data_IF_319772645978
#
_entry.id   IF_319772645978
#
_cell.length_a   1.000
_cell.length_b   1.000
_cell.length_c   1.000
_cell.angle_alpha   90.00
_cell.angle_beta   90.00
_cell.angle_gamma   90.00
#
_symmetry.space_group_name_H-M   'P 1'
#
loop_
_entity.id
_entity.type
_entity.pdbx_description
1 polymer ?
#
# COMPACT_ATOMS: atom_id res chain seq x y z
N UNK A 1 11.41 -7.87 11.20
CA UNK A 1 11.99 -6.93 10.33
C UNK A 1 11.84 -5.97 10.64
N UNK A 2 13.51 -5.31 10.67
CA UNK A 2 13.93 -4.02 10.60
C UNK A 2 13.54 -3.54 9.81
N UNK A 3 12.81 -2.26 9.60
CA UNK A 3 12.27 -1.45 8.28
C UNK A 3 13.44 -0.28 8.14
N UNK A 4 14.44 -0.46 7.15
CA UNK A 4 15.64 0.46 7.32
C UNK A 4 15.48 1.96 6.29
N UNK A 5 15.19 2.62 7.30
CA UNK A 5 14.52 3.86 6.47
C UNK A 5 15.81 4.66 5.95
N UNK A 6 16.53 4.51 4.19
CA UNK A 6 17.35 4.91 3.50
C UNK A 6 16.67 6.15 2.75
N UNK A 7 15.67 7.04 3.01
CA UNK A 7 15.15 8.30 2.67
C UNK A 7 14.95 8.94 3.35
N UNK A 8 15.88 9.68 4.29
CA UNK A 8 15.38 10.57 5.50
C UNK A 8 14.20 11.53 4.75
N UNK A 9 13.28 11.95 5.67
CA UNK A 9 12.30 13.03 5.05
C UNK A 9 13.27 14.89 5.62
N UNK A 10 12.86 15.25 4.53
CA UNK A 10 13.36 16.68 4.95
C UNK A 10 12.59 17.31 6.09
N UNK A 11 13.45 16.94 7.50
CA UNK A 11 13.36 17.31 8.44
C UNK A 11 13.34 18.86 8.53
N UNK A 12 12.79 20.18 8.02
CA UNK A 12 12.77 21.02 8.25
C UNK A 12 12.03 21.27 10.10
N UNK A 13 13.14 21.55 10.77
CA UNK A 13 12.86 21.66 12.43
C UNK A 13 11.30 22.52 12.58
N UNK A 14 10.25 21.50 13.27
CA UNK A 14 9.05 21.85 13.88
C UNK A 14 8.82 20.79 14.83
N UNK A 15 8.55 21.46 16.13
CA UNK A 15 8.29 20.51 17.42
C UNK A 15 7.30 19.60 17.22
N UNK A 16 7.46 18.53 16.57
CA UNK A 16 6.34 17.56 16.15
C UNK A 16 6.03 16.75 17.31
N UNK A 17 5.05 17.54 18.52
CA UNK A 17 4.79 16.52 19.33
C UNK A 17 3.09 16.49 18.87
N UNK A 18 3.02 15.65 18.43
CA UNK A 18 1.38 14.99 18.69
C UNK A 18 1.26 13.07 18.34
N UNK A 19 0.44 12.84 18.99
CA UNK A 19 0.17 11.39 18.99
C UNK A 19 -1.06 11.03 18.16
N UNK A 20 -0.94 11.73 16.65
CA UNK A 20 -1.90 11.93 15.53
C UNK A 20 -1.09 10.67 14.89
N UNK A 21 -2.04 9.65 15.17
CA UNK A 21 -1.32 8.31 13.84
C UNK A 21 -1.96 9.37 12.60
N UNK A 22 -0.65 8.87 11.65
CA UNK A 22 -0.66 9.76 10.42
C UNK A 22 -2.07 9.01 9.48
N UNK A 23 -2.99 10.23 9.41
CA UNK A 23 -4.19 9.71 8.32
C UNK A 23 -3.76 9.71 6.83
N UNK A 24 -3.65 8.12 6.81
CA UNK A 24 -3.28 8.01 5.50
C UNK A 24 -4.46 7.22 4.80
N UNK A 25 -4.94 8.32 3.59
CA UNK A 25 -5.88 8.21 2.72
C UNK A 25 -5.63 7.37 1.70
N UNK A 26 -6.34 5.75 1.65
CA UNK A 26 -6.12 4.80 1.04
C UNK A 26 -7.19 4.45 -0.17
N UNK A 27 -7.10 4.78 -1.28
CA UNK A 27 -8.31 4.03 -2.26
C UNK A 27 -7.54 2.51 -2.96
N UNK A 28 -8.47 1.89 -2.44
CA UNK A 28 -8.26 0.91 -3.21
C UNK A 28 -9.34 0.72 -4.00
N UNK A 29 -8.80 0.53 -5.52
CA UNK A 29 -9.20 -0.02 -6.88
C UNK A 29 -9.51 -1.60 -7.44
N UNK A 30 -10.75 -2.24 -6.83
CA UNK A 30 -10.62 -3.64 -7.60
C UNK A 30 -11.04 -3.60 -8.85
N UNK A 31 -9.98 -4.18 -9.79
CA UNK A 31 -10.36 -3.68 -11.16
C UNK A 31 -10.78 -4.74 -12.08
N UNK A 32 -10.29 -6.05 -11.20
CA UNK A 32 -11.09 -7.55 -11.82
C UNK A 32 -10.91 -8.10 -10.56
N UNK A 33 -11.70 -9.34 -10.37
CA UNK A 33 -12.35 -10.23 -9.81
C UNK A 33 -12.80 -11.44 -10.59
N UNK A 34 -12.26 -12.87 -10.47
CA UNK A 34 -13.12 -13.87 -11.20
C UNK A 34 -12.80 -15.18 -10.42
N UNK A 35 -14.16 -15.61 -10.18
CA UNK A 35 -14.28 -16.68 -9.69
C UNK A 35 -13.54 -17.80 -10.62
N UNK A 36 -11.79 -18.61 -9.68
CA UNK A 36 -11.13 -19.66 -10.31
C UNK A 36 -12.03 -21.04 -9.90
N UNK A 37 -12.50 -21.09 -8.79
CA UNK A 37 -12.68 -22.58 -8.27
C UNK A 37 -13.54 -22.26 -7.06
N UNK A 38 -14.85 -23.79 -6.80
CA UNK A 38 -15.32 -23.64 -5.96
C UNK A 38 -15.44 -25.49 -5.56
N UNK A 39 -15.02 -25.08 -4.44
CA UNK A 39 -14.95 -26.65 -3.82
C UNK A 39 -16.77 -26.66 -3.23
N UNK A 40 -17.11 -27.43 -3.69
CA UNK A 40 -18.82 -28.25 -3.05
C UNK A 40 -18.32 -28.81 -1.74
N UNK A 41 -18.73 -28.63 -0.69
CA UNK A 41 -18.12 -29.58 0.43
C UNK A 41 -19.27 -30.92 0.50
N UNK A 42 -19.95 -31.22 -0.22
CA UNK A 42 -20.68 -32.44 -0.60
C UNK A 42 -19.83 -33.49 -1.71
N UNK A 43 -18.79 -32.65 -2.38
CA UNK A 43 -17.93 -33.68 -2.93
C UNK A 43 -16.38 -34.33 -1.92
N UNK A 44 -16.44 -34.05 -1.10
CA UNK A 44 -15.55 -34.48 -0.28
C UNK A 44 -15.78 -34.71 1.06
N UNK A 45 -15.20 -35.55 1.49
CA UNK A 45 -15.47 -36.04 2.43
C UNK A 45 -15.01 -35.08 4.06
N UNK A 46 -14.62 -34.12 3.87
CA UNK A 46 -13.89 -32.81 4.97
C UNK A 46 -15.12 -31.67 4.28
N UNK A 47 -16.03 -31.33 5.19
CA UNK A 47 -16.97 -30.21 4.82
C UNK A 47 -15.82 -28.66 4.54
N UNK A 48 -14.97 -28.47 3.75
CA UNK A 48 -14.62 -27.43 3.24
C UNK A 48 -14.67 -26.58 2.17
N UNK A 49 -15.87 -25.58 2.48
CA UNK A 49 -16.54 -24.55 1.28
C UNK A 49 -14.82 -23.92 1.24
N UNK A 50 -14.42 -23.67 -0.01
CA UNK A 50 -13.56 -22.58 -0.40
C UNK A 50 -13.45 -22.37 -1.74
N UNK A 51 -13.68 -21.08 -2.24
CA UNK A 51 -13.49 -20.53 -3.13
C UNK A 51 -12.23 -19.29 -3.55
N UNK A 52 -11.78 -19.74 -4.49
CA UNK A 52 -10.67 -19.13 -5.29
C UNK A 52 -10.56 -18.23 -5.95
N UNK A 53 -9.80 -16.78 -6.20
CA UNK A 53 -10.27 -15.80 -6.58
C UNK A 53 -9.03 -15.63 -7.35
N UNK A 54 -8.88 -14.99 -8.93
CA UNK A 54 -8.01 -14.36 -9.17
C UNK A 54 -8.59 -12.45 -9.16
N UNK A 55 -7.75 -12.14 -8.91
CA UNK A 55 -7.72 -10.63 -8.44
C UNK A 55 -6.70 -9.64 -9.36
N UNK A 56 -7.20 -8.68 -9.09
CA UNK A 56 -6.12 -7.54 -9.90
C UNK A 56 -6.77 -5.99 -9.07
N UNK A 57 -6.11 -5.74 -9.20
CA UNK A 57 -6.56 -4.43 -7.78
C UNK A 57 -5.42 -3.23 -8.16
N UNK A 58 -5.30 -2.07 -8.04
CA UNK A 58 -4.49 -0.81 -7.93
C UNK A 58 -4.67 -0.15 -6.42
N UNK A 59 -3.64 0.47 -5.88
CA UNK A 59 -3.88 0.76 -4.44
C UNK A 59 -3.20 2.67 -5.22
N UNK A 60 -3.69 3.92 -4.22
CA UNK A 60 -3.32 4.83 -4.17
C UNK A 60 -3.59 4.88 -2.57
N UNK A 61 -2.27 5.86 -2.52
CA UNK A 61 -1.87 6.19 -1.08
C UNK A 61 -1.02 7.36 -0.93
N UNK A 62 -1.44 8.51 -0.14
CA UNK A 62 -0.67 9.79 -0.04
C UNK A 62 0.10 9.39 1.25
N UNK A 63 1.62 9.46 0.99
CA UNK A 63 2.57 9.99 1.99
C UNK A 63 3.32 11.06 2.18
N UNK A 64 2.50 11.77 3.37
CA UNK A 64 3.28 13.34 3.66
C UNK A 64 4.67 13.49 3.41
N UNK A 65 5.65 12.64 4.15
CA UNK A 65 7.14 12.42 4.15
C UNK A 65 7.44 12.51 2.65
N UNK A 66 6.83 12.04 1.69
CA UNK A 66 7.31 12.06 0.22
C UNK A 66 7.17 13.19 -0.62
N UNK A 67 6.70 14.64 0.42
CA UNK A 67 5.77 15.61 -0.48
C UNK A 67 7.64 16.32 -1.03
N UNK A 68 7.65 16.97 -1.81
CA UNK A 68 8.87 18.00 -2.11
C UNK A 68 8.23 19.13 -3.01
N UNK A 69 8.76 20.34 -3.18
CA UNK A 69 8.51 21.54 -3.93
C UNK A 69 9.29 21.04 -5.73
N UNK A 70 8.45 20.92 -6.69
CA UNK A 70 9.61 20.63 -7.25
C UNK A 70 10.50 21.92 -8.31
N UNK A 71 10.03 22.88 -7.76
CA UNK A 71 11.46 24.21 -7.95
C UNK A 71 12.64 23.63 -7.33
N UNK A 72 12.70 23.34 -6.08
CA UNK A 72 14.09 22.99 -6.24
C UNK A 72 14.74 21.58 -6.17
N UNK A 73 14.33 21.01 -6.88
CA UNK A 73 14.81 19.77 -7.76
C UNK A 73 15.00 19.78 -9.43
N UNK A 74 14.75 21.04 -9.91
CA UNK A 74 14.98 21.32 -11.45
C UNK A 74 13.84 21.16 -12.07
N UNK A 75 12.95 20.97 -11.29
CA UNK A 75 10.98 21.23 -11.59
C UNK A 75 10.54 19.85 -12.05
N UNK A 76 11.63 18.65 -11.27
CA UNK A 76 11.43 17.49 -10.89
C UNK A 76 9.95 17.06 -10.46
N UNK A 77 8.66 16.22 -10.97
CA UNK A 77 7.35 16.39 -9.76
C UNK A 77 6.74 14.82 -9.82
N UNK A 78 7.96 14.23 -10.88
CA UNK A 78 7.74 12.56 -10.13
C UNK A 78 8.85 11.59 -10.01
N UNK A 79 9.11 10.75 -9.23
CA UNK A 79 9.88 9.57 -9.30
C UNK A 79 9.72 8.75 -9.65
N UNK A 80 10.23 7.37 -10.01
CA UNK A 80 10.28 5.95 -9.84
C UNK A 80 11.70 5.78 -8.41
N UNK A 81 11.10 4.80 -7.76
CA UNK A 81 11.28 4.09 -6.81
C UNK A 81 11.04 2.84 -6.56
N UNK A 82 11.70 1.95 -5.98
CA UNK A 82 11.59 0.66 -5.90
C UNK A 82 10.62 0.39 -4.70
N UNK A 83 9.43 -0.39 -4.60
CA UNK A 83 8.85 -0.61 -3.62
C UNK A 83 9.28 -0.86 -1.97
N UNK A 84 10.70 -1.64 -2.14
CA UNK A 84 10.91 -1.73 -0.96
C UNK A 84 11.72 -0.79 -0.43
N UNK A 85 11.83 0.27 -1.02
CA UNK A 85 12.72 1.26 0.05
C UNK A 85 11.40 2.72 0.09
N UNK A 86 10.10 2.43 0.01
CA UNK A 86 9.34 2.98 0.30
C UNK A 86 8.15 2.30 1.11
N UNK A 87 7.26 3.30 1.87
CA UNK A 87 6.14 2.30 2.84
C UNK A 87 4.87 2.75 1.87
N UNK A 88 4.43 1.76 2.22
CA UNK A 88 2.85 1.24 1.57
C UNK A 88 2.35 0.42 2.63
N UNK A 89 0.89 0.40 2.65
CA UNK A 89 0.08 0.17 3.84
C UNK A 89 0.03 -1.27 3.58
N UNK A 90 -0.27 -2.10 4.37
CA UNK A 90 -0.39 -3.97 3.92
C UNK A 90 -1.71 -3.63 3.93
N UNK A 91 -2.29 -4.86 2.49
CA UNK A 91 -3.67 -5.00 2.35
C UNK A 91 -3.90 -6.76 2.80
N UNK A 92 -4.03 -7.34 3.33
CA UNK A 92 -4.96 -8.80 3.74
C UNK A 92 -5.77 -8.95 3.25
N UNK A 93 -6.29 -9.53 2.41
CA UNK A 93 -7.51 -10.26 2.22
C UNK A 93 -8.23 -11.91 2.50
#
# INVERSE_FOLDING_TARGET
MDYNRKLSAVVENSNFTDESHPKYEVLLTLTYMMLTNMVHPELIDEPQQKAEFDTEYTMNWTDERLEWNPKDYCGMDHIYVLSSDVWFPDITF
#
